data_IF_337804430837
#
_entry.id   IF_337804430837
#
_cell.length_a   1.000
_cell.length_b   1.000
_cell.length_c   1.000
_cell.angle_alpha   90.00
_cell.angle_beta   90.00
_cell.angle_gamma   90.00
#
_symmetry.space_group_name_H-M   'P 1'
#
loop_
_entity.id
_entity.type
_entity.pdbx_description
1 polymer ?
#
# COMPACT_ATOMS: atom_id res chain seq x y z
N UNK A 1 7.47 -38.49 -0.75
CA UNK A 1 6.22 -38.07 -0.81
C UNK A 1 6.81 -36.54 -1.09
N UNK A 2 7.18 -36.50 -2.31
CA UNK A 2 7.82 -34.84 -2.95
C UNK A 2 6.39 -33.84 -2.86
N UNK A 3 6.41 -33.23 -1.75
CA UNK A 3 5.29 -31.88 -1.57
C UNK A 3 5.76 -30.88 -3.40
N UNK A 4 5.87 -31.35 -4.23
CA UNK A 4 5.54 -29.97 -5.28
C UNK A 4 4.46 -29.15 -4.94
N UNK A 5 5.27 -28.35 -4.25
CA UNK A 5 4.87 -26.67 -3.93
C UNK A 5 4.67 -26.30 -5.53
N UNK A 6 3.49 -26.51 -6.42
CA UNK A 6 2.99 -25.71 -7.43
C UNK A 6 2.63 -24.40 -6.92
N UNK A 7 3.75 -23.71 -6.93
CA UNK A 7 3.47 -22.11 -7.54
C UNK A 7 2.21 -21.68 -7.97
N UNK A 8 1.49 -21.43 -7.65
CA UNK A 8 0.40 -21.19 -8.03
C UNK A 8 0.90 -19.53 -8.52
N UNK A 9 0.85 -19.10 -10.20
CA UNK A 9 1.14 -18.35 -10.23
C UNK A 9 0.38 -17.08 -9.49
N UNK A 10 1.02 -16.14 -8.15
CA UNK A 10 -0.07 -15.19 -7.99
C UNK A 10 0.51 -14.32 -8.89
N UNK A 11 -0.97 -14.46 -10.11
CA UNK A 11 -0.81 -13.06 -10.95
C UNK A 11 -1.30 -11.87 -9.55
N UNK A 12 -0.05 -11.27 -10.14
CA UNK A 12 -0.16 -9.94 -9.61
C UNK A 12 -1.52 -8.91 -8.98
N UNK A 13 -2.06 -9.00 -8.18
CA UNK A 13 -3.29 -8.86 -8.22
C UNK A 13 -3.61 -7.95 -6.18
N UNK A 14 -4.04 -6.54 -6.73
CA UNK A 14 -3.71 -5.41 -5.66
C UNK A 14 -2.71 -4.74 -5.86
N UNK A 15 -2.56 -4.44 -4.23
CA UNK A 15 -1.32 -3.44 -4.28
C UNK A 15 -0.80 -4.33 -3.42
N UNK A 16 0.71 -4.48 -3.51
CA UNK A 16 1.95 -4.88 -3.04
C UNK A 16 3.12 -3.86 -2.11
N UNK A 17 2.71 -4.14 -0.35
CA UNK A 17 3.17 -2.72 0.53
C UNK A 17 3.52 -3.74 1.90
N UNK A 18 4.51 -3.09 2.61
CA UNK A 18 4.51 -3.58 4.02
C UNK A 18 3.75 -2.65 4.97
N UNK A 19 3.77 -2.89 6.13
CA UNK A 19 2.91 -2.62 7.07
C UNK A 19 3.64 -0.74 7.57
N UNK A 20 4.67 -0.61 7.00
CA UNK A 20 4.83 1.02 7.35
C UNK A 20 4.27 2.01 6.40
N UNK A 21 4.37 1.20 5.02
CA UNK A 21 3.62 2.12 4.02
C UNK A 21 1.90 2.51 4.12
N UNK A 22 1.60 0.70 4.53
CA UNK A 22 -0.27 0.96 5.13
C UNK A 22 -0.58 2.22 6.05
N UNK A 23 0.89 1.94 7.26
CA UNK A 23 0.36 2.67 8.61
C UNK A 23 0.52 3.81 7.66
N UNK A 24 1.52 4.75 6.88
CA UNK A 24 1.49 6.19 6.66
C UNK A 24 0.57 6.45 5.67
N UNK A 25 -0.26 5.64 5.05
CA UNK A 25 -0.75 6.20 4.19
C UNK A 25 -2.74 6.12 5.00
N UNK A 26 -2.48 5.60 5.96
CA UNK A 26 -3.77 5.26 6.44
C UNK A 26 -3.96 6.32 7.85
N UNK A 27 -2.83 6.97 8.22
CA UNK A 27 -2.59 8.16 8.81
C UNK A 27 -2.37 9.43 8.26
N UNK A 28 -2.68 9.37 6.92
CA UNK A 28 -2.78 10.59 5.88
C UNK A 28 -1.20 11.16 5.85
N UNK A 29 -0.23 10.72 6.29
CA UNK A 29 1.10 11.09 6.16
C UNK A 29 1.78 11.15 5.13
N UNK A 30 1.87 10.27 4.24
CA UNK A 30 1.75 9.64 2.79
C UNK A 30 0.99 9.49 2.11
N UNK A 31 0.64 10.08 0.43
CA UNK A 31 -0.52 9.11 -0.32
C UNK A 31 -0.10 8.32 -1.30
N UNK A 32 -0.68 6.88 -1.48
CA UNK A 32 -0.33 6.01 -2.64
C UNK A 32 0.41 6.32 -3.63
N UNK A 33 0.20 7.75 -4.38
CA UNK A 33 0.73 7.77 -5.84
C UNK A 33 2.28 8.46 -4.68
N UNK A 34 2.40 9.24 -4.15
CA UNK A 34 3.96 9.22 -3.61
C UNK A 34 4.68 8.21 -3.58
N UNK A 35 4.43 7.48 -3.00
CA UNK A 35 5.02 5.59 -2.18
C UNK A 35 4.96 4.78 -3.46
N UNK A 36 4.25 4.90 -4.87
CA UNK A 36 4.36 4.22 -5.86
C UNK A 36 5.45 4.82 -6.87
N UNK A 37 5.98 6.22 -6.43
CA UNK A 37 6.76 6.85 -7.42
C UNK A 37 7.80 6.54 -6.86
N UNK A 38 8.12 6.72 -5.50
CA UNK A 38 9.34 5.95 -4.55
C UNK A 38 9.47 4.16 -4.11
N UNK A 39 9.02 3.86 -5.44
CA UNK A 39 8.73 2.23 -5.67
C UNK A 39 8.59 1.43 -4.07
N UNK A 40 8.07 2.28 -2.87
CA UNK A 40 7.57 1.61 -1.70
C UNK A 40 6.07 0.67 -2.02
N UNK A 41 5.48 1.05 -2.87
CA UNK A 41 4.16 0.08 -3.00
C UNK A 41 3.90 0.06 -4.45
N UNK A 42 3.40 -1.49 -4.95
CA UNK A 42 3.49 -1.82 -6.31
C UNK A 42 2.02 -1.94 -6.47
N UNK A 43 1.60 -2.18 -8.02
CA UNK A 43 0.47 -2.25 -8.21
C UNK A 43 0.18 -1.88 -9.82
N UNK A 44 -0.88 -2.13 -10.01
CA UNK A 44 -1.85 -1.49 -11.73
C UNK A 44 -1.62 -0.05 -11.32
N UNK A 45 -1.39 0.87 -12.88
CA UNK A 45 -1.87 2.27 -12.49
C UNK A 45 -3.50 2.66 -11.94
N UNK A 46 -4.70 1.34 -12.54
CA UNK A 46 -5.82 1.96 -11.87
C UNK A 46 -6.02 1.49 -10.65
N UNK A 47 -4.93 0.50 -9.78
CA UNK A 47 -5.05 0.16 -8.82
C UNK A 47 -4.39 0.98 -7.72
N UNK A 48 -3.22 1.42 -8.11
CA UNK A 48 -2.77 2.83 -7.14
C UNK A 48 -3.64 3.94 -7.62
N UNK A 49 -4.22 4.46 -8.77
CA UNK A 49 -5.62 5.34 -9.04
C UNK A 49 -6.07 5.18 -7.62
N UNK A 50 -6.93 3.66 -7.73
CA UNK A 50 -8.08 3.97 -6.98
C UNK A 50 -7.71 3.87 -5.75
N UNK A 51 -6.80 3.33 -5.05
CA UNK A 51 -6.41 3.21 -3.40
C UNK A 51 -6.27 5.22 -3.31
N UNK A 52 -5.79 5.94 -4.15
CA UNK A 52 -5.65 7.22 -4.02
C UNK A 52 -6.74 8.18 -3.95
N UNK A 53 -7.77 7.48 -4.62
CA UNK A 53 -9.47 7.73 -4.11
C UNK A 53 -9.74 7.28 -2.90
N UNK A 54 -9.71 6.58 -3.12
CA UNK A 54 -10.46 5.79 -1.76
C UNK A 54 -9.48 6.38 -0.07
N UNK A 55 -9.11 6.52 -0.28
CA UNK A 55 -7.83 7.45 0.81
C UNK A 55 -8.29 8.92 1.10
N UNK A 56 -8.84 8.78 2.78
CA UNK A 56 -9.27 10.40 2.65
C UNK A 56 -7.86 11.14 3.27
N UNK A 57 -8.30 12.58 2.37
CA UNK A 57 -7.41 13.54 2.54
C UNK A 57 -7.68 14.38 3.49
N UNK A 58 -7.10 14.04 4.94
CA UNK A 58 -6.68 14.50 6.34
C UNK A 58 -4.91 14.39 6.39
N UNK A 59 -5.00 15.41 7.26
CA UNK A 59 -3.39 15.91 7.51
C UNK A 59 -3.52 14.85 9.30
N UNK A 60 -2.29 13.99 9.16
CA UNK A 60 -2.00 13.65 10.69
C UNK A 60 -1.64 14.47 11.78
N UNK A 61 -2.50 15.27 13.06
CA UNK A 61 -2.16 15.55 13.93
C UNK A 61 -1.97 14.94 15.37
N UNK A 62 -0.99 15.15 15.86
CA UNK A 62 -0.86 14.50 17.49
C UNK A 62 -0.74 15.71 18.46
N UNK A 63 -1.40 16.32 19.90
CA UNK A 63 -0.97 17.10 20.63
C UNK A 63 -0.45 16.70 22.00
N UNK A 64 -0.82 15.22 22.29
CA UNK A 64 -0.62 15.03 23.87
C UNK A 64 1.40 14.19 23.33
N UNK A 65 1.39 14.06 25.13
CA UNK A 65 3.07 13.40 25.10
C UNK A 65 2.83 12.15 25.85
N UNK A 66 3.28 10.65 25.76
CA UNK A 66 3.17 9.90 27.04
C UNK A 66 4.51 9.16 26.91
#
# INVERSE_FOLDING_TARGET
HEITIVEEEIKDKGINQDINALSTIMFGYKRPLELNELELISGSEEEIRAFENIVPVRKAFIYDFF
#
